data_IF_467682726718
#
_entry.id   IF_467682726718
#
_cell.length_a   1.000
_cell.length_b   1.000
_cell.length_c   1.000
_cell.angle_alpha   90.00
_cell.angle_beta   90.00
_cell.angle_gamma   90.00
#
_symmetry.space_group_name_H-M   'P 1'
#
loop_
_entity.id
_entity.type
_entity.pdbx_description
1 polymer ?
#
# COMPACT_ATOMS: atom_id res chain seq x y z
N UNK A 1 -6.59 6.35 -1.26
CA UNK A 1 -5.65 5.05 -2.35
C UNK A 1 -4.86 6.31 -2.50
N UNK A 2 -3.29 5.49 -2.42
CA UNK A 2 -2.11 5.69 -2.86
C UNK A 2 -2.05 6.67 -3.97
N UNK A 3 -2.62 6.59 -5.21
CA UNK A 3 -2.76 7.14 -6.68
C UNK A 3 -2.33 8.62 -6.29
N UNK A 4 -2.74 9.23 -5.80
CA UNK A 4 -2.59 11.16 -5.31
C UNK A 4 -1.14 10.92 -4.75
N UNK A 5 -0.78 9.84 -4.37
CA UNK A 5 1.40 10.15 -4.32
C UNK A 5 2.32 9.78 -5.20
N UNK A 6 1.49 9.27 -6.82
CA UNK A 6 2.44 8.56 -7.78
C UNK A 6 2.45 6.77 -8.02
N UNK A 7 1.96 6.13 -6.60
CA UNK A 7 2.00 4.78 -6.81
C UNK A 7 0.73 4.43 -8.15
N UNK A 8 1.05 3.25 -8.90
CA UNK A 8 0.73 2.36 -10.06
C UNK A 8 0.05 1.20 -8.72
N UNK A 9 -1.23 0.27 -9.18
CA UNK A 9 -1.12 -1.06 -8.37
C UNK A 9 -0.68 -1.78 -9.88
N UNK A 10 -0.01 -2.67 -9.24
CA UNK A 10 0.42 -3.57 -10.01
C UNK A 10 -0.74 -5.05 -9.42
N UNK A 11 -1.39 -5.18 -10.39
CA UNK A 11 -2.10 -6.69 -10.66
C UNK A 11 -0.78 -7.79 -10.62
N UNK A 12 -0.78 -8.28 -10.05
CA UNK A 12 -0.22 -10.09 -9.76
C UNK A 12 -1.85 -10.92 -9.44
N UNK A 13 -1.45 -11.87 -11.33
CA UNK A 13 -2.42 -12.48 -11.50
C UNK A 13 -3.57 -13.37 -10.44
N UNK A 14 -3.84 -14.24 -11.20
CA UNK A 14 -5.35 -14.71 -10.97
C UNK A 14 -4.67 -15.90 -9.66
N UNK A 15 -3.78 -15.91 -8.88
CA UNK A 15 -3.72 -16.47 -7.90
C UNK A 15 -3.24 -15.33 -6.50
N UNK A 16 -3.09 -14.46 -7.02
CA UNK A 16 -2.68 -13.15 -5.92
C UNK A 16 -3.84 -12.96 -4.55
N UNK A 17 -4.81 -13.66 -4.56
CA UNK A 17 -5.20 -13.56 -2.91
C UNK A 17 -5.82 -11.79 -2.56
N UNK A 18 -5.85 -11.67 -1.34
CA UNK A 18 -5.78 -10.32 -0.84
C UNK A 18 -5.16 -9.71 -0.85
N UNK A 19 -3.85 -10.04 -1.44
CA UNK A 19 -2.32 -9.11 -1.71
C UNK A 19 -2.77 -7.76 -2.32
N UNK A 20 -2.07 -6.52 -2.02
CA UNK A 20 -2.22 -5.39 -3.22
C UNK A 20 -1.11 -5.13 -2.99
N UNK A 21 -0.19 -5.03 -4.65
CA UNK A 21 1.22 -4.48 -4.59
C UNK A 21 1.16 -2.71 -5.10
N UNK A 22 1.80 -1.95 -4.50
CA UNK A 22 1.83 -0.64 -5.28
C UNK A 22 2.74 0.05 -5.73
N UNK A 23 3.35 0.43 -6.90
CA UNK A 23 4.80 0.33 -7.21
C UNK A 23 4.67 1.90 -7.83
N UNK A 24 5.73 2.63 -6.70
CA UNK A 24 6.55 4.02 -7.37
C UNK A 24 7.20 3.77 -8.44
N UNK A 25 7.31 4.63 -9.61
CA UNK A 25 7.97 4.34 -10.64
C UNK A 25 9.51 5.58 -10.21
N UNK A 26 9.06 6.61 -10.10
CA UNK A 26 9.84 7.78 -10.03
C UNK A 26 11.08 7.02 -8.70
N UNK A 27 10.55 6.51 -7.61
CA UNK A 27 11.41 7.10 -6.24
C UNK A 27 11.57 5.20 -6.40
N UNK A 28 11.48 4.22 -7.93
CA UNK A 28 11.65 2.71 -7.45
C UNK A 28 11.31 2.00 -6.12
N UNK A 29 9.77 2.21 -5.81
CA UNK A 29 9.41 1.67 -4.49
C UNK A 29 7.93 0.61 -4.57
N UNK A 30 8.00 -0.18 -3.42
CA UNK A 30 7.54 -0.95 -3.78
C UNK A 30 6.40 -1.05 -2.86
N UNK A 31 4.95 -0.70 -2.54
CA UNK A 31 4.58 -1.50 -1.20
C UNK A 31 3.36 -2.55 -1.28
N UNK A 32 3.49 -3.61 -0.61
CA UNK A 32 2.53 -4.47 -0.40
C UNK A 32 1.74 -4.21 0.88
N UNK A 33 0.65 -4.18 0.40
CA UNK A 33 -1.29 -4.24 1.03
C UNK A 33 -2.05 -5.43 1.13
N UNK A 34 -2.13 -6.17 2.25
CA UNK A 34 -3.15 -7.42 2.32
C UNK A 34 -4.49 -6.55 2.73
N UNK A 35 -5.53 -6.86 1.82
CA UNK A 35 -6.59 -6.37 1.55
C UNK A 35 -7.27 -7.07 3.31
N UNK A 36 -7.97 -6.34 4.07
CA UNK A 36 -8.72 -6.46 5.04
C UNK A 36 -9.63 -7.63 4.92
N UNK A 37 -8.90 -9.11 5.73
CA UNK A 37 -9.76 -10.03 5.51
C UNK A 37 -9.76 -10.94 6.79
N UNK A 38 -11.00 -11.31 7.41
CA UNK A 38 -11.86 -11.29 6.88
C UNK A 38 -13.19 -10.03 6.74
N UNK A 39 -12.68 -9.14 7.80
CA UNK A 39 -13.36 -8.01 8.29
C UNK A 39 -12.69 -6.95 6.94
N UNK A 40 -13.63 -5.70 6.59
CA UNK A 40 -12.78 -5.13 5.71
C UNK A 40 -12.49 -3.53 6.44
N UNK A 41 -12.08 -3.93 8.00
CA UNK A 41 -11.16 -2.67 8.92
C UNK A 41 -9.93 -3.06 8.86
N UNK A 42 -9.08 -1.88 8.34
CA UNK A 42 -7.40 -1.66 8.34
C UNK A 42 -7.54 -2.09 10.10
N UNK A 43 -6.07 -2.77 9.85
CA UNK A 43 -5.84 -2.80 11.70
C UNK A 43 -5.27 -1.87 11.93
N UNK A 44 -5.25 -1.10 12.96
CA UNK A 44 -4.50 0.16 14.00
C UNK A 44 -3.44 0.54 13.73
N UNK A 45 -2.36 -0.70 13.66
CA UNK A 45 -1.09 -0.52 13.10
C UNK A 45 -0.46 -0.68 11.35
N UNK A 46 -1.21 -1.09 10.87
CA UNK A 46 -1.29 -1.11 9.59
C UNK A 46 -1.32 0.44 8.68
N UNK A 47 -2.51 1.17 9.50
CA UNK A 47 -2.67 2.63 9.38
C UNK A 47 -1.28 3.09 10.15
N UNK A 48 -1.09 2.95 11.10
CA UNK A 48 0.24 3.31 11.39
C UNK A 48 1.63 3.12 10.94
N UNK A 49 1.48 2.03 10.34
CA UNK A 49 2.74 1.88 9.41
C UNK A 49 2.94 3.00 8.16
N UNK A 50 2.03 3.06 7.63
CA UNK A 50 1.95 3.90 6.60
C UNK A 50 1.58 5.49 6.77
N UNK A 51 1.57 5.88 7.84
CA UNK A 51 1.60 7.41 8.56
C UNK A 51 3.22 6.93 8.86
N UNK A 52 3.82 6.38 9.07
CA UNK A 52 5.31 6.67 9.65
C UNK A 52 5.69 6.92 8.27
N UNK A 53 5.76 5.73 7.39
CA UNK A 53 5.97 6.00 6.28
C UNK A 53 6.35 7.13 5.49
N UNK A 54 5.01 7.70 5.44
CA UNK A 54 4.41 8.58 4.96
C UNK A 54 5.84 10.29 5.38
N UNK A 55 5.28 10.13 7.06
CA UNK A 55 6.18 11.29 7.50
C UNK A 55 7.35 11.03 7.51
N UNK A 56 8.81 10.16 7.75
CA UNK A 56 9.63 9.86 7.35
C UNK A 56 10.09 10.12 5.76
N UNK A 57 9.47 10.14 5.27
CA UNK A 57 9.90 10.66 3.63
C UNK A 57 9.31 11.62 3.29
N UNK A 58 8.86 12.78 4.43
CA UNK A 58 7.78 14.66 3.99
C UNK A 58 6.98 14.14 3.28
N UNK A 59 6.28 13.38 3.51
CA UNK A 59 5.12 13.21 2.06
C UNK A 59 3.96 13.61 2.96
N UNK A 60 3.85 13.79 3.81
CA UNK A 60 2.85 14.22 4.65
C UNK A 60 3.59 14.89 6.34
#
# INVERSE_FOLDING_TARGET
MLYGLGFEELSIGKTGGSRRKFYHKENNRIINLHKPHPQPILKKYALEQVIEILTRKGWI
#
